data_IF_610884995309
#
_entry.id   IF_610884995309
#
_cell.length_a   1.000
_cell.length_b   1.000
_cell.length_c   1.000
_cell.angle_alpha   90.00
_cell.angle_beta   90.00
_cell.angle_gamma   90.00
#
_symmetry.space_group_name_H-M   'P 1'
#
loop_
_entity.id
_entity.type
_entity.pdbx_description
1 polymer ?
#
# COMPACT_ATOMS: atom_id res chain seq x y z
N UNK A 1 -19.68 -18.12 -13.90
CA UNK A 1 -18.58 -17.54 -14.23
C UNK A 1 -18.89 -16.37 -14.54
N UNK A 2 -18.28 -15.61 -13.84
CA UNK A 2 -18.62 -13.88 -13.86
C UNK A 2 -17.44 -13.64 -15.08
N UNK A 3 -18.24 -13.12 -16.55
CA UNK A 3 -17.48 -12.46 -17.86
C UNK A 3 -16.65 -11.55 -17.37
N UNK A 4 -15.15 -11.22 -17.61
CA UNK A 4 -14.39 -9.87 -17.99
C UNK A 4 -15.33 -8.90 -17.59
N UNK A 5 -15.42 -7.92 -16.65
CA UNK A 5 -16.34 -6.90 -15.97
C UNK A 5 -14.82 -5.71 -17.02
N UNK A 6 -15.29 -5.87 -18.43
CA UNK A 6 -14.87 -4.87 -18.61
C UNK A 6 -14.87 -3.34 -17.75
N UNK A 7 -13.97 -3.44 -17.17
CA UNK A 7 -13.98 -2.38 -16.12
C UNK A 7 -13.58 -0.46 -16.98
N UNK A 8 -14.36 0.50 -17.14
CA UNK A 8 -13.78 1.66 -17.54
C UNK A 8 -12.15 1.81 -17.59
N UNK A 9 -11.06 2.25 -18.65
CA UNK A 9 -9.92 2.57 -18.36
C UNK A 9 -9.45 3.11 -17.42
N UNK A 10 -10.23 3.94 -16.81
CA UNK A 10 -10.12 5.65 -16.10
C UNK A 10 -10.32 4.91 -14.65
N UNK A 11 -11.24 3.89 -14.47
CA UNK A 11 -11.28 3.08 -13.04
C UNK A 11 -10.06 2.20 -12.90
N UNK A 12 -9.70 1.60 -13.63
CA UNK A 12 -8.60 0.45 -13.83
C UNK A 12 -7.28 1.44 -13.50
N UNK A 13 -7.06 2.78 -13.84
CA UNK A 13 -6.19 3.53 -14.11
C UNK A 13 -6.00 3.97 -12.41
N UNK A 14 -7.59 4.84 -12.21
CA UNK A 14 -6.86 5.51 -10.41
C UNK A 14 -6.87 4.19 -9.57
N UNK A 15 -7.76 2.45 -9.72
CA UNK A 15 -6.69 1.46 -8.94
C UNK A 15 -5.61 1.40 -9.27
N UNK A 16 -5.04 1.17 -9.95
CA UNK A 16 -3.38 0.94 -10.59
C UNK A 16 -2.87 2.43 -9.55
N UNK A 17 -3.35 3.34 -9.84
CA UNK A 17 -2.40 4.33 -8.82
C UNK A 17 -2.53 4.34 -7.25
N UNK A 18 -3.24 4.04 -7.21
CA UNK A 18 -3.72 3.40 -5.85
C UNK A 18 -2.59 2.49 -4.80
N UNK A 19 -2.81 1.35 -5.97
CA UNK A 19 -1.91 0.36 -5.53
C UNK A 19 -0.27 0.87 -5.57
N UNK A 20 -0.09 1.50 -6.51
CA UNK A 20 1.41 2.15 -6.28
C UNK A 20 1.81 3.13 -5.21
N UNK A 21 0.80 3.88 -5.10
CA UNK A 21 0.76 4.73 -3.86
C UNK A 21 0.97 3.64 -2.42
N UNK A 22 0.40 3.26 -2.35
CA UNK A 22 0.32 1.87 -1.27
C UNK A 22 1.82 1.36 -1.12
N UNK A 23 2.01 0.91 -2.74
CA UNK A 23 3.53 0.07 -2.58
C UNK A 23 4.38 0.45 -2.00
N UNK A 24 4.70 2.22 -2.48
CA UNK A 24 5.49 3.16 -1.81
C UNK A 24 5.56 3.09 -0.26
N UNK A 25 4.46 3.47 -0.14
CA UNK A 25 4.70 3.35 1.51
C UNK A 25 4.89 1.69 2.40
N UNK A 26 4.80 0.91 1.60
CA UNK A 26 5.37 -0.54 2.11
C UNK A 26 6.61 -0.58 2.04
N UNK A 27 7.18 -0.11 0.64
CA UNK A 27 8.75 -0.04 0.49
C UNK A 27 9.44 0.72 1.71
N UNK A 28 8.78 1.40 1.83
CA UNK A 28 9.56 2.73 2.45
C UNK A 28 9.24 2.19 3.71
N UNK A 29 8.30 1.93 4.68
CA UNK A 29 8.07 1.24 5.74
C UNK A 29 9.58 0.21 5.87
N UNK A 30 9.29 -0.60 5.19
CA UNK A 30 10.25 -2.32 4.87
C UNK A 30 11.52 -1.85 4.82
N UNK A 31 11.88 -0.80 4.06
CA UNK A 31 13.45 0.19 3.96
C UNK A 31 13.69 0.54 4.89
N UNK A 32 13.42 1.25 5.85
CA UNK A 32 13.13 1.86 7.69
C UNK A 32 13.70 0.60 8.40
N UNK A 33 12.55 -0.51 8.62
CA UNK A 33 12.56 -1.71 9.36
C UNK A 33 13.87 -2.47 9.15
N UNK A 34 14.21 -2.37 7.55
CA UNK A 34 15.10 -3.00 7.48
C UNK A 34 16.92 -2.34 7.80
N UNK A 35 16.76 -1.60 7.44
CA UNK A 35 18.26 -0.36 8.30
C UNK A 35 17.98 -0.18 9.37
N UNK A 36 16.79 -0.03 10.38
CA UNK A 36 16.67 -0.25 11.92
C UNK A 36 17.23 -1.16 12.51
N UNK A 37 17.26 -2.83 11.48
CA UNK A 37 17.20 -3.87 11.99
C UNK A 37 19.34 -4.05 11.71
N UNK A 38 19.51 -3.34 10.87
CA UNK A 38 20.87 -3.57 10.43
C UNK A 38 21.89 -2.62 11.32
N UNK A 39 20.83 -1.74 11.88
CA UNK A 39 22.10 -1.19 13.05
C UNK A 39 21.95 -1.80 14.21
N UNK A 40 21.04 -2.63 14.43
CA UNK A 40 20.63 -3.42 15.92
C UNK A 40 21.58 -4.13 16.43
N UNK A 41 22.11 -3.68 17.63
CA UNK A 41 23.27 -4.56 18.52
C UNK A 41 22.35 -6.18 18.85
N UNK A 42 22.93 -7.26 18.49
CA UNK A 42 22.25 -8.57 18.70
C UNK A 42 22.58 -9.00 19.91
N UNK A 43 20.85 -9.55 20.25
CA UNK A 43 20.73 -9.74 21.66
C UNK A 43 21.53 -10.49 22.02
N UNK A 44 22.91 -11.06 22.82
CA UNK A 44 23.12 -11.90 23.31
C UNK A 44 22.43 -12.90 24.05
N UNK A 45 22.42 -13.98 23.73
CA UNK A 45 21.84 -15.29 25.21
C UNK A 45 20.11 -14.79 25.23
N UNK A 46 19.35 -14.59 24.31
CA UNK A 46 18.49 -13.79 24.29
C UNK A 46 17.16 -15.53 24.11
N UNK A 47 16.28 -15.58 24.42
CA UNK A 47 15.23 -16.30 23.61
C UNK A 47 15.23 -16.49 22.20
N UNK A 48 14.60 -16.82 21.63
CA UNK A 48 14.63 -16.67 20.02
C UNK A 48 13.30 -15.78 19.63
N UNK A 49 12.23 -15.53 20.54
CA UNK A 49 11.01 -14.64 20.33
C UNK A 49 11.72 -13.32 21.14
N UNK A 50 12.83 -13.24 21.36
CA UNK A 50 13.74 -11.49 21.72
C UNK A 50 13.94 -11.05 20.36
N UNK A 51 13.47 -10.15 20.44
CA UNK A 51 13.86 -8.71 19.17
C UNK A 51 14.98 -7.91 19.61
N UNK A 52 15.95 -8.03 18.78
CA UNK A 52 16.59 -6.08 18.93
C UNK A 52 15.97 -5.20 19.08
N UNK A 53 16.52 -4.42 20.07
CA UNK A 53 15.69 -2.95 20.56
C UNK A 53 16.41 -1.83 18.98
N UNK A 54 15.24 -1.88 18.49
CA UNK A 54 15.82 -0.89 17.10
C UNK A 54 15.35 0.57 17.89
N UNK A 55 16.02 1.28 17.27
CA UNK A 55 16.02 2.60 17.79
C UNK A 55 14.64 3.26 16.88
N UNK A 56 14.53 4.29 17.60
CA UNK A 56 13.09 4.98 16.90
C UNK A 56 13.38 5.02 15.77
N UNK A 57 12.03 5.73 14.58
CA UNK A 57 11.99 6.41 13.53
C UNK A 57 13.15 7.88 13.45
N UNK A 58 13.59 8.15 12.68
CA UNK A 58 13.87 9.75 12.80
C UNK A 58 13.02 11.27 12.03
N UNK A 59 13.18 12.18 12.00
CA UNK A 59 12.28 13.02 11.52
C UNK A 59 12.36 12.85 10.57
N UNK A 60 13.11 12.71 9.70
CA UNK A 60 13.21 12.63 8.08
C UNK A 60 12.21 11.40 7.44
N UNK A 61 12.38 9.99 7.81
CA UNK A 61 11.72 9.25 8.17
C UNK A 61 10.29 9.21 8.03
N UNK A 62 10.12 9.68 9.43
CA UNK A 62 8.69 10.09 9.65
C UNK A 62 7.52 11.13 8.96
N UNK A 63 8.65 12.51 8.65
CA UNK A 63 8.47 13.26 7.31
C UNK A 63 7.54 12.26 6.28
N UNK A 64 9.01 11.62 5.69
CA UNK A 64 8.75 11.02 4.30
C UNK A 64 7.34 10.16 4.24
N UNK A 65 7.05 9.40 5.22
CA UNK A 65 6.15 8.42 5.50
C UNK A 65 4.55 9.36 5.45
N UNK A 66 4.89 10.74 5.99
CA UNK A 66 3.98 11.41 6.22
C UNK A 66 3.36 11.82 4.67
N UNK A 67 4.27 11.84 4.10
CA UNK A 67 4.33 12.42 2.32
C UNK A 67 3.67 11.46 1.85
N UNK A 68 3.91 10.09 1.77
CA UNK A 68 3.48 8.68 0.72
C UNK A 68 2.07 8.93 2.01
N UNK A 69 1.52 8.91 2.73
CA UNK A 69 0.54 8.22 3.38
C UNK A 69 -1.11 9.63 2.90
N UNK A 70 -0.08 10.93 2.58
CA UNK A 70 -1.13 12.19 2.29
C UNK A 70 -1.15 11.46 0.61
N UNK A 71 -0.01 10.98 -0.02
CA UNK A 71 -0.83 10.13 -1.67
C UNK A 71 -1.15 9.45 -1.67
N UNK A 72 -0.96 8.19 -0.55
CA UNK A 72 -2.26 7.11 -0.55
C UNK A 72 -3.41 7.38 -0.21
N UNK A 73 -3.42 8.48 0.55
CA UNK A 73 -5.09 8.79 0.80
C UNK A 73 -6.02 9.24 -0.12
N UNK A 74 -4.55 9.76 -1.08
CA UNK A 74 -5.44 11.06 -2.01
C UNK A 74 -5.65 10.33 -3.55
N UNK A 75 -4.75 8.94 -3.77
CA UNK A 75 -5.24 8.13 -4.27
C UNK A 75 -6.48 7.02 -4.17
N UNK A 76 -6.48 6.87 -2.47
CA UNK A 76 -7.58 6.39 -2.39
C UNK A 76 -8.93 7.03 -2.29
N UNK A 77 -9.26 8.27 -2.18
CA UNK A 77 -10.37 8.94 -2.24
C UNK A 77 -10.54 8.97 -3.58
N UNK A 78 -9.18 9.39 -4.93
CA UNK A 78 -9.66 9.35 -6.08
C UNK A 78 -10.47 7.69 -6.53
N UNK A 79 -10.42 6.59 -6.02
CA UNK A 79 -10.52 5.74 -6.69
C UNK A 79 -11.87 5.75 -6.03
N UNK A 80 -12.07 5.65 -4.74
CA UNK A 80 -13.43 5.88 -4.51
C UNK A 80 -14.65 6.40 -5.23
N UNK A 81 -14.22 7.90 -5.64
CA UNK A 81 -14.56 8.96 -6.76
C UNK A 81 -15.17 8.35 -7.97
N UNK A 82 -13.73 7.67 -8.46
CA UNK A 82 -13.83 6.71 -9.91
C UNK A 82 -15.04 5.51 -10.04
N UNK A 83 -15.09 5.10 -8.51
CA UNK A 83 -15.74 4.15 -8.22
C UNK A 83 -17.52 4.30 -8.42
N UNK A 84 -17.40 5.46 -7.76
CA UNK A 84 -19.06 6.26 -7.57
C UNK A 84 -18.95 6.71 -9.12
N UNK A 85 -18.26 7.22 -9.83
CA UNK A 85 -18.75 7.50 -10.78
C UNK A 85 -19.17 6.84 -12.08
N UNK A 86 -18.37 5.65 -12.18
CA UNK A 86 -18.42 4.31 -12.81
C UNK A 86 -19.63 3.61 -12.99
N UNK A 87 -20.61 4.26 -11.57
CA UNK A 87 -21.92 3.53 -10.98
C UNK A 87 -21.53 1.75 -10.90
N UNK A 88 -20.51 1.52 -10.47
CA UNK A 88 -20.09 0.03 -10.51
C UNK A 88 -20.30 -0.39 -8.93
N UNK A 89 -21.35 -1.25 -8.42
CA UNK A 89 -21.96 -1.41 -7.11
C UNK A 89 -20.20 -1.95 -6.30
N UNK A 90 -20.42 -1.02 -4.99
CA UNK A 90 -19.30 -1.98 -3.87
C UNK A 90 -19.33 -3.42 -3.43
N UNK A 91 -20.01 -4.27 -4.69
CA UNK A 91 -19.78 -6.06 -4.64
C UNK A 91 -18.45 -6.72 -4.12
N UNK A 92 -18.26 -7.19 -3.52
CA UNK A 92 -16.73 -7.65 -3.46
C UNK A 92 -16.41 -8.11 -4.28
N UNK A 93 -17.37 -9.31 -5.38
CA UNK A 93 -16.73 -9.25 -6.17
C UNK A 93 -15.91 -8.32 -7.61
N UNK A 94 -17.11 -7.32 -7.58
CA UNK A 94 -16.78 -6.14 -8.42
C UNK A 94 -15.19 -5.81 -7.61
N UNK A 95 -15.04 -5.47 -6.61
CA UNK A 95 -13.49 -5.26 -5.58
C UNK A 95 -12.73 -5.76 -6.37
N UNK A 96 -12.95 -7.30 -6.36
CA UNK A 96 -11.72 -8.48 -6.43
C UNK A 96 -11.33 -8.56 -8.08
N UNK A 97 -12.95 -8.13 -8.63
CA UNK A 97 -12.49 -7.97 -10.38
C UNK A 97 -11.63 -6.99 -10.65
N UNK A 98 -11.94 -5.55 -9.96
CA UNK A 98 -11.02 -4.51 -10.00
C UNK A 98 -9.76 -4.72 -9.64
N UNK A 99 -9.29 -5.10 -8.60
CA UNK A 99 -8.14 -5.41 -8.25
C UNK A 99 -7.21 -6.39 -9.16
N UNK A 100 -7.99 -7.25 -9.88
CA UNK A 100 -7.05 -8.40 -11.31
C UNK A 100 -7.17 -7.49 -12.36
N UNK A 101 -8.30 -6.92 -12.72
CA UNK A 101 -8.07 -5.86 -14.15
C UNK A 101 -6.53 -5.04 -13.96
N UNK A 102 -6.61 -4.56 -12.84
CA UNK A 102 -5.36 -3.41 -12.34
C UNK A 102 -3.79 -3.89 -12.49
N UNK A 103 -3.82 -5.16 -12.02
CA UNK A 103 -2.74 -5.88 -11.93
C UNK A 103 -2.59 -6.94 -13.40
N UNK A 104 -3.81 -6.99 -14.37
CA UNK A 104 -3.03 -7.81 -15.35
C UNK A 104 -3.00 -6.87 -16.78
N UNK A 105 -3.38 -5.20 -16.62
CA UNK A 105 -3.01 -4.57 -17.25
C UNK A 105 -2.03 -3.89 -17.44
#
# INVERSE_FOLDING_TARGET
MADDTDFPPELIAAQKRSHQAWAAVEEHRTAVDTARRAEAEPVKDAPKWTSPHLRPWTEDEDARHEELMIEASAAAEALHVAIAAAGVGHAIDTIQGLHKAARAA
#
